data_IF_388455142095
#
_entry.id   IF_388455142095
#
_cell.length_a   1.000
_cell.length_b   1.000
_cell.length_c   1.000
_cell.angle_alpha   90.00
_cell.angle_beta   90.00
_cell.angle_gamma   90.00
#
_symmetry.space_group_name_H-M   'P 1'
#
loop_
_entity.id
_entity.type
_entity.pdbx_description
1 polymer ?
#
# COMPACT_ATOMS: atom_id res chain seq x y z
N UNK A 1 -6.69 47.40 -67.91
CA UNK A 1 -5.93 47.46 -66.52
C UNK A 1 -6.92 47.20 -65.40
N UNK A 2 -6.24 45.98 -64.68
CA UNK A 2 -6.22 45.99 -63.53
C UNK A 2 -6.16 44.57 -62.87
N UNK A 3 -4.35 44.34 -62.77
CA UNK A 3 -3.80 43.13 -62.08
C UNK A 3 -4.23 43.09 -60.57
N UNK A 4 -4.29 41.38 -60.36
CA UNK A 4 -4.42 40.72 -58.91
C UNK A 4 -3.36 40.81 -58.79
N UNK A 5 -2.54 41.42 -57.76
CA UNK A 5 -1.26 41.36 -56.81
C UNK A 5 -1.82 40.07 -55.58
N UNK A 6 -1.64 38.86 -55.94
CA UNK A 6 -1.91 37.61 -54.79
C UNK A 6 -0.50 37.88 -54.15
N UNK A 7 -0.96 38.33 -52.64
CA UNK A 7 0.79 38.86 -51.68
C UNK A 7 0.44 37.67 -50.96
N UNK A 8 1.54 36.78 -51.56
CA UNK A 8 1.64 35.60 -50.66
C UNK A 8 2.67 36.20 -49.17
N UNK A 9 1.98 35.62 -48.11
CA UNK A 9 2.55 36.12 -46.91
C UNK A 9 3.22 34.87 -46.40
N UNK A 10 4.66 34.29 -46.46
CA UNK A 10 5.44 33.57 -46.06
C UNK A 10 5.86 33.62 -44.39
N UNK A 11 4.67 32.82 -43.47
CA UNK A 11 5.19 33.04 -42.35
C UNK A 11 5.88 31.89 -42.23
N UNK A 12 7.01 32.62 -42.01
CA UNK A 12 8.19 31.43 -41.20
C UNK A 12 8.03 31.73 -40.10
N UNK A 13 7.59 30.48 -39.22
CA UNK A 13 7.56 29.94 -38.11
C UNK A 13 8.89 29.36 -37.52
N UNK A 14 9.48 30.42 -36.79
CA UNK A 14 10.69 29.82 -36.08
C UNK A 14 10.82 29.13 -35.14
N UNK A 15 10.45 27.41 -35.26
CA UNK A 15 10.58 26.13 -34.43
C UNK A 15 11.93 26.48 -33.09
N UNK A 16 11.61 27.08 -31.97
CA UNK A 16 12.67 27.24 -31.00
C UNK A 16 12.48 25.69 -30.42
N UNK A 17 12.96 24.76 -30.74
CA UNK A 17 13.80 23.35 -30.20
C UNK A 17 13.91 24.12 -28.67
N UNK A 18 12.81 23.57 -27.65
CA UNK A 18 13.14 23.64 -26.26
C UNK A 18 13.51 22.29 -26.07
N UNK A 19 14.77 21.78 -25.20
CA UNK A 19 15.13 20.25 -24.84
C UNK A 19 15.10 20.20 -23.64
N UNK A 20 13.59 19.88 -23.62
CA UNK A 20 13.02 18.95 -22.50
C UNK A 20 13.83 18.48 -21.46
N UNK A 21 14.51 18.42 -20.50
CA UNK A 21 15.21 17.99 -19.46
C UNK A 21 14.06 17.20 -18.58
N UNK A 22 14.48 15.68 -19.28
CA UNK A 22 13.49 14.95 -18.32
C UNK A 22 14.34 15.08 -17.39
N UNK A 23 13.35 14.95 -15.96
CA UNK A 23 14.01 15.00 -14.74
C UNK A 23 14.33 13.50 -14.73
N UNK A 24 15.63 13.25 -14.61
CA UNK A 24 16.51 12.15 -14.22
C UNK A 24 15.76 11.19 -13.37
N UNK A 25 15.59 9.80 -14.03
CA UNK A 25 14.55 9.27 -13.38
C UNK A 25 14.97 8.35 -12.08
N UNK A 26 13.72 7.84 -11.25
CA UNK A 26 13.47 7.33 -9.91
C UNK A 26 14.89 6.09 -9.67
N UNK A 27 15.32 6.83 -8.46
CA UNK A 27 16.60 5.93 -8.01
C UNK A 27 15.41 4.68 -7.39
N UNK A 28 15.59 4.01 -8.12
CA UNK A 28 15.45 2.10 -8.15
C UNK A 28 16.49 1.98 -6.48
N UNK A 29 16.06 2.47 -5.70
CA UNK A 29 16.39 1.80 -4.18
C UNK A 29 16.44 -0.13 -4.72
N UNK A 30 17.74 -0.52 -4.79
CA UNK A 30 17.75 -1.99 -4.86
C UNK A 30 16.34 -3.29 -4.07
N UNK A 31 16.28 -4.11 -4.34
CA UNK A 31 15.04 -4.44 -3.62
C UNK A 31 15.84 -5.11 -1.90
N UNK A 32 15.50 -5.44 -1.28
CA UNK A 32 15.95 -5.61 0.31
C UNK A 32 16.61 -6.39 0.14
N UNK A 33 18.25 -6.64 0.59
CA UNK A 33 18.54 -7.65 0.71
C UNK A 33 18.63 -8.59 1.93
N UNK A 34 17.77 -8.07 2.79
CA UNK A 34 17.59 -8.68 4.15
C UNK A 34 16.68 -10.52 4.26
N UNK A 35 16.94 -11.14 4.78
CA UNK A 35 16.82 -12.59 4.88
C UNK A 35 15.07 -11.95 4.89
N UNK A 36 13.70 -13.47 4.86
CA UNK A 36 12.71 -13.59 4.90
C UNK A 36 12.60 -14.11 6.01
N UNK A 37 11.68 -13.13 7.47
CA UNK A 37 11.27 -13.26 8.37
C UNK A 37 10.93 -14.95 8.58
N UNK A 38 11.72 -15.78 9.57
CA UNK A 38 11.08 -16.33 9.93
C UNK A 38 9.69 -17.00 10.01
N UNK A 39 9.39 -17.93 9.62
CA UNK A 39 7.99 -18.12 9.53
C UNK A 39 7.45 -18.09 10.87
N UNK A 40 6.11 -17.19 11.35
CA UNK A 40 5.71 -17.00 12.66
C UNK A 40 4.80 -18.58 13.00
N UNK A 41 5.28 -18.85 14.30
CA UNK A 41 4.08 -20.04 14.86
C UNK A 41 3.91 -19.63 16.12
N UNK A 42 2.35 -19.63 16.28
CA UNK A 42 2.05 -19.22 17.59
C UNK A 42 0.92 -20.11 18.46
N UNK A 43 0.87 -20.98 17.89
CA UNK A 43 0.63 -22.72 18.61
C UNK A 43 -0.78 -22.55 18.38
N UNK A 44 -1.79 -21.29 17.76
CA UNK A 44 -3.35 -21.20 17.90
C UNK A 44 -3.45 -21.83 16.21
N UNK A 45 -4.15 -23.39 16.45
CA UNK A 45 -5.26 -24.04 15.64
C UNK A 45 -5.71 -23.00 14.85
N UNK A 46 -6.73 -22.18 15.37
CA UNK A 46 -7.67 -21.79 14.50
C UNK A 46 -6.95 -20.61 13.47
N UNK A 47 -5.75 -20.18 13.96
CA UNK A 47 -4.82 -19.18 12.75
C UNK A 47 -3.80 -20.26 12.03
N UNK A 48 -4.04 -20.42 10.78
CA UNK A 48 -2.85 -21.35 10.12
C UNK A 48 -1.53 -20.65 9.86
N UNK A 49 -0.20 -21.04 9.55
CA UNK A 49 0.97 -20.48 8.96
C UNK A 49 0.46 -19.75 7.68
N UNK A 50 0.11 -19.86 6.62
CA UNK A 50 -0.83 -19.30 5.47
C UNK A 50 -1.53 -18.39 5.84
N UNK A 51 -2.87 -18.26 6.71
CA UNK A 51 -2.98 -17.05 7.27
C UNK A 51 -2.12 -15.77 8.17
N UNK A 52 -1.03 -16.40 8.52
CA UNK A 52 -0.30 -15.35 9.33
C UNK A 52 0.48 -15.19 8.15
N UNK A 53 0.93 -15.75 7.00
CA UNK A 53 1.88 -15.13 6.44
C UNK A 53 0.90 -14.18 5.25
N UNK A 54 -0.53 -14.74 5.00
CA UNK A 54 -1.08 -13.94 4.19
C UNK A 54 -1.38 -11.95 5.05
N UNK A 55 -1.46 -12.45 5.93
CA UNK A 55 -1.52 -10.97 7.15
C UNK A 55 -0.50 -10.37 7.29
N UNK A 56 1.05 -11.29 7.21
CA UNK A 56 2.31 -10.36 7.14
C UNK A 56 2.64 -9.65 5.74
N UNK A 57 2.53 -10.39 4.66
CA UNK A 57 2.49 -10.05 3.58
C UNK A 57 2.03 -9.35 2.70
N UNK A 58 0.71 -8.83 3.08
CA UNK A 58 -0.13 -8.00 3.09
C UNK A 58 0.20 -6.50 3.20
N UNK A 59 0.70 -6.66 4.33
CA UNK A 59 1.06 -5.21 5.27
C UNK A 59 2.56 -5.18 4.74
N UNK A 60 3.65 -6.20 4.48
CA UNK A 60 4.62 -5.17 3.98
C UNK A 60 4.72 -5.39 2.47
N UNK A 61 3.92 -5.62 1.93
CA UNK A 61 3.65 -5.19 0.22
C UNK A 61 3.04 -3.64 0.27
N UNK A 62 2.03 -3.61 0.79
CA UNK A 62 1.60 -2.11 0.72
C UNK A 62 2.58 -1.01 1.21
N UNK A 63 3.14 -1.91 2.21
CA UNK A 63 4.59 -0.57 3.04
C UNK A 63 5.92 -0.59 1.85
N UNK A 64 5.61 -1.88 1.44
CA UNK A 64 6.93 -1.57 0.51
C UNK A 64 6.26 -0.74 -1.07
N UNK A 65 5.28 -0.84 -0.97
CA UNK A 65 4.60 0.36 -2.18
C UNK A 65 4.68 1.57 -2.05
N UNK A 66 4.04 1.96 -0.79
CA UNK A 66 4.21 3.28 -0.10
C UNK A 66 5.24 4.01 -0.05
N UNK A 67 6.14 3.25 0.53
CA UNK A 67 8.19 3.16 0.47
C UNK A 67 8.82 3.90 -0.94
N UNK A 68 7.83 3.43 -1.95
CA UNK A 68 8.93 3.25 -3.20
C UNK A 68 7.65 4.51 -4.02
N UNK A 69 6.90 5.19 -3.54
CA UNK A 69 5.61 6.49 -4.01
C UNK A 69 5.16 5.65 -5.65
N UNK A 70 4.45 4.27 -5.88
CA UNK A 70 3.85 3.72 -6.92
C UNK A 70 2.54 3.81 -6.78
N UNK A 71 1.71 2.54 -5.68
CA UNK A 71 0.14 2.53 -6.70
C UNK A 71 -0.76 3.00 -5.55
N UNK A 72 -0.43 3.23 -3.90
CA UNK A 72 -0.89 4.04 -3.14
C UNK A 72 -1.37 5.14 -3.01
N UNK A 73 -2.51 5.77 -3.03
CA UNK A 73 -3.35 6.57 -3.54
C UNK A 73 -3.57 7.39 -1.77
N UNK A 74 -3.01 8.85 -1.68
CA UNK A 74 -3.58 9.82 -0.78
C UNK A 74 -4.92 10.32 -0.67
N UNK A 75 -5.44 10.11 -0.09
CA UNK A 75 -7.55 10.07 0.01
C UNK A 75 -7.46 11.42 -0.89
N UNK A 76 -7.68 11.30 -2.23
CA UNK A 76 -7.97 11.90 -3.16
C UNK A 76 -6.58 12.92 -3.88
N UNK A 77 -5.48 13.13 -3.33
CA UNK A 77 -4.17 13.87 -3.46
C UNK A 77 -3.16 13.39 -4.45
N UNK A 78 -4.09 12.27 -4.87
CA UNK A 78 -2.87 11.58 -5.79
C UNK A 78 -1.70 10.55 -5.18
N UNK A 79 -0.99 10.07 -5.52
CA UNK A 79 -0.20 9.28 -5.43
C UNK A 79 0.55 9.61 -3.66
N UNK A 80 0.74 8.65 -3.06
CA UNK A 80 1.09 9.08 -2.22
C UNK A 80 2.94 9.21 -1.49
N UNK A 81 3.85 10.40 -1.24
CA UNK A 81 4.69 10.74 -1.80
C UNK A 81 5.52 9.13 -1.24
N UNK A 82 6.72 8.87 -2.07
CA UNK A 82 7.76 7.90 -1.15
C UNK A 82 8.34 8.18 0.34
N UNK A 83 8.48 7.23 0.76
CA UNK A 83 8.65 7.67 2.34
C UNK A 83 10.48 6.78 2.56
N UNK A 84 11.52 8.16 2.91
CA UNK A 84 12.82 7.43 3.16
C UNK A 84 12.86 6.73 4.08
N UNK A 85 12.42 6.30 5.03
CA UNK A 85 12.76 5.23 6.03
C UNK A 85 10.46 4.23 6.24
N UNK A 86 10.72 3.22 5.82
CA UNK A 86 9.51 2.44 6.18
C UNK A 86 10.13 0.73 6.34
N UNK A 87 9.97 0.98 7.71
CA UNK A 87 10.54 -0.67 8.45
C UNK A 87 9.81 -1.83 7.98
N UNK A 88 10.42 -2.83 7.59
CA UNK A 88 9.17 -4.23 7.33
C UNK A 88 8.78 -4.81 8.45
N UNK A 89 7.43 -5.07 8.72
CA UNK A 89 6.92 -5.43 9.98
C UNK A 89 7.39 -7.01 9.77
N UNK A 90 7.46 -7.33 11.45
CA UNK A 90 7.38 -8.88 11.69
C UNK A 90 6.26 -9.08 13.07
N UNK A 91 5.86 -10.52 12.31
CA UNK A 91 4.74 -11.42 13.07
C UNK A 91 4.70 -11.26 14.45
N UNK A 92 4.37 -11.00 15.11
CA UNK A 92 4.14 -11.36 16.72
C UNK A 92 2.97 -11.98 17.02
N UNK A 93 3.27 -12.84 18.04
CA UNK A 93 2.12 -13.97 18.57
C UNK A 93 1.39 -13.51 19.64
N UNK A 94 1.96 -12.32 20.37
CA UNK A 94 1.30 -11.62 21.74
C UNK A 94 -0.04 -10.75 20.75
N UNK A 95 0.58 -9.85 19.88
CA UNK A 95 -0.35 -9.50 18.86
C UNK A 95 -1.04 -10.57 17.85
N UNK A 96 -0.88 -11.64 17.87
CA UNK A 96 -1.93 -12.28 17.23
C UNK A 96 -3.19 -12.68 18.50
N UNK A 97 -2.74 -12.63 19.33
CA UNK A 97 -3.16 -13.19 21.04
C UNK A 97 -4.32 -12.13 21.55
N UNK A 98 -4.01 -11.17 21.50
CA UNK A 98 -4.76 -9.78 21.35
C UNK A 98 -5.91 -9.97 20.23
N UNK A 99 -5.64 -9.67 19.45
CA UNK A 99 -6.27 -9.47 18.22
C UNK A 99 -7.49 -10.64 17.97
N UNK A 100 -6.43 -12.14 18.29
CA UNK A 100 -7.89 -13.20 18.02
C UNK A 100 -8.70 -13.34 19.29
N UNK A 101 -7.99 -12.67 20.42
CA UNK A 101 -9.37 -12.63 21.40
C UNK A 101 -10.45 -11.51 20.94
N UNK A 102 -9.87 -10.56 20.84
CA UNK A 102 -11.26 -9.66 20.62
C UNK A 102 -11.63 -10.29 19.43
N UNK A 103 -11.54 -10.54 18.45
CA UNK A 103 -12.47 -11.06 17.24
C UNK A 103 -13.00 -11.94 17.53
N UNK A 104 -12.74 -12.96 18.23
CA UNK A 104 -13.71 -13.73 18.96
C UNK A 104 -14.86 -13.30 20.14
N UNK A 105 -14.47 -11.92 20.59
CA UNK A 105 -15.64 -11.44 21.24
C UNK A 105 -16.96 -10.83 20.40
N UNK A 106 -16.71 -10.98 19.45
CA UNK A 106 -17.58 -10.34 18.59
C UNK A 106 -17.95 -8.93 18.34
N UNK A 107 -16.91 -8.20 19.91
CA UNK A 107 -17.19 -6.95 19.57
C UNK A 107 -16.54 -6.01 18.25
N UNK A 108 -17.17 -5.00 18.05
CA UNK A 108 -16.99 -3.86 17.17
C UNK A 108 -16.35 -2.78 16.86
N UNK A 109 -16.49 -2.35 18.88
CA UNK A 109 -15.09 -1.03 19.19
C UNK A 109 -14.21 -1.35 19.54
N UNK A 110 -13.00 -0.38 19.05
CA UNK A 110 -11.72 -0.72 19.27
C UNK A 110 -11.18 -1.02 20.92
N UNK A 111 -10.43 -1.77 21.28
CA UNK A 111 -10.34 -2.51 22.39
C UNK A 111 -9.72 -1.09 23.17
N UNK A 112 -9.74 -1.49 24.91
CA UNK A 112 -8.99 0.21 25.25
C UNK A 112 -7.54 -0.21 25.34
N UNK A 113 -6.66 0.61 25.23
CA UNK A 113 -5.28 0.45 25.36
C UNK A 113 -4.54 -0.70 26.44
N UNK A 114 -5.40 -0.48 27.53
CA UNK A 114 -4.78 -1.15 28.62
C UNK A 114 -5.18 -2.35 28.25
N UNK A 115 -5.83 -2.74 27.37
CA UNK A 115 -6.02 -4.42 27.15
C UNK A 115 -4.86 -4.75 26.37
N UNK A 116 -4.19 -4.04 25.09
CA UNK A 116 -3.10 -4.75 24.69
C UNK A 116 -1.84 -3.40 24.64
N UNK A 117 -0.83 -4.15 26.09
CA UNK A 117 -0.27 -2.84 26.19
C UNK A 117 1.15 -3.01 25.18
N UNK A 118 1.43 -1.74 24.56
CA UNK A 118 2.38 -1.45 23.64
C UNK A 118 1.59 -1.92 22.09
N UNK A 119 1.23 -2.06 22.32
CA UNK A 119 -0.18 -2.50 20.76
C UNK A 119 -0.84 -1.63 20.30
N UNK A 120 -1.39 -1.56 19.18
CA UNK A 120 -2.65 -0.77 18.24
C UNK A 120 -3.21 -1.89 17.81
N UNK A 121 -4.49 -1.24 17.18
CA UNK A 121 -5.50 -1.98 16.68
C UNK A 121 -6.36 -1.52 15.56
N UNK A 122 -6.32 -2.27 14.18
CA UNK A 122 -7.50 -2.08 13.23
C UNK A 122 -8.11 -3.06 13.36
N UNK A 123 -9.58 -2.21 13.11
CA UNK A 123 -10.71 -3.52 13.11
C UNK A 123 -11.16 -3.49 11.62
N UNK A 124 -11.78 -4.57 11.00
CA UNK A 124 -12.36 -4.86 9.91
C UNK A 124 -13.36 -5.64 10.12
N UNK A 125 -14.80 -5.20 9.65
CA UNK A 125 -16.04 -6.35 9.63
C UNK A 125 -16.54 -6.53 8.69
N UNK A 126 -16.54 -8.01 8.04
CA UNK A 126 -17.51 -7.75 7.27
C UNK A 126 -18.72 -8.44 7.15
N UNK A 127 -19.99 -7.74 6.98
CA UNK A 127 -21.43 -8.03 7.11
C UNK A 127 -21.80 -9.21 6.05
N UNK A 128 -21.11 -10.63 5.99
CA UNK A 128 -21.52 -11.34 5.21
C UNK A 128 -20.59 -13.06 5.86
N UNK A 129 -21.34 -14.13 5.55
CA UNK A 129 -20.29 -14.69 6.16
C UNK A 129 -20.37 -15.90 5.16
N UNK A 130 -20.46 -15.41 3.76
CA UNK A 130 -20.44 -16.32 2.09
C UNK A 130 -19.25 -15.81 1.87
N UNK A 131 -17.83 -16.17 2.68
CA UNK A 131 -16.18 -16.11 2.42
C UNK A 131 -15.33 -17.35 3.55
N UNK A 132 -14.22 -17.70 3.19
CA UNK A 132 -13.02 -17.82 3.44
C UNK A 132 -12.30 -17.22 4.60
N UNK A 133 -11.75 -17.53 5.36
CA UNK A 133 -10.72 -17.29 6.44
C UNK A 133 -9.82 -16.24 5.35
N UNK A 134 -9.34 -16.80 4.32
CA UNK A 134 -7.95 -15.84 4.07
C UNK A 134 -8.74 -15.08 2.62
N UNK A 135 -10.48 -15.10 2.25
CA UNK A 135 -10.99 -14.15 1.89
C UNK A 135 -11.46 -13.24 2.19
N UNK A 136 -11.97 -12.96 3.26
CA UNK A 136 -11.95 -12.36 4.76
C UNK A 136 -10.62 -11.25 5.51
N UNK A 137 -9.54 -12.06 5.07
CA UNK A 137 -8.95 -11.50 5.24
C UNK A 137 -8.15 -10.23 4.03
N UNK A 138 -8.23 -10.16 2.74
CA UNK A 138 -8.12 -10.02 1.79
C UNK A 138 -8.77 -8.82 1.40
N UNK A 139 -10.44 -8.78 1.60
CA UNK A 139 -11.19 -8.03 1.91
C UNK A 139 -10.82 -6.34 2.41
N UNK A 140 -10.40 -6.57 3.16
CA UNK A 140 -9.73 -5.55 4.08
C UNK A 140 -9.00 -4.40 2.90
N UNK A 141 -8.64 -5.04 1.68
CA UNK A 141 -8.03 -3.73 0.79
C UNK A 141 -8.51 -2.99 -0.12
N UNK A 142 -9.99 -3.55 0.37
CA UNK A 142 -10.96 -2.55 -0.11
C UNK A 142 -11.93 -1.87 0.61
N UNK A 143 -12.11 -1.60 1.84
CA UNK A 143 -12.15 -0.58 3.04
C UNK A 143 -10.87 0.61 2.72
#
# INVERSE_FOLDING_TARGET
>A
MLGSLAISAIFFTLVVATTATSPTGNATTAAPTRKPWPKPNCGNPSLTNGLRDLFLNMHNNFRGSLARGQTERSAGWGIAPPATIMYRMKYDCNAESYAHQHAGSCNRNHLSPSAMPGYKENVHVLNTVQTTPAGAIQNVRAA
#
